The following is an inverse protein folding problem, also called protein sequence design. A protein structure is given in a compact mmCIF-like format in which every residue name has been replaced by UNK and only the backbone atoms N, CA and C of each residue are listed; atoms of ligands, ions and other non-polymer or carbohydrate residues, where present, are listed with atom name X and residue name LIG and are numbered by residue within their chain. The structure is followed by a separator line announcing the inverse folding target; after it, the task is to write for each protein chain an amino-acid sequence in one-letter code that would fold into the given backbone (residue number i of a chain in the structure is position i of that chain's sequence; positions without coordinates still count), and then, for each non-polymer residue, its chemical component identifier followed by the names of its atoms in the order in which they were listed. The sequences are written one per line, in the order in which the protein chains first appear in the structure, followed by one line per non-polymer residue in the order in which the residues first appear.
data_IF_946677534238
#
_entry.id   IF_946677534238
#
_cell.length_a   1.000
_cell.length_b   1.000
_cell.length_c   1.000
_cell.angle_alpha   90.00
_cell.angle_beta   90.00
_cell.angle_gamma   90.00
#
_symmetry.space_group_name_H-M   'P 1'
#
loop_
_entity.id
_entity.type
_entity.pdbx_description
1 polymer ?
#
# COMPACT_ATOMS: atom_id res chain seq x y z
N UNK A 1 -7.68 13.29 -5.29
CA UNK A 1 -6.40 13.39 -4.51
C UNK A 1 -5.47 14.24 -4.91
N UNK A 2 -4.47 14.82 -4.71
CA UNK A 2 -3.27 15.63 -4.11
C UNK A 2 -2.73 14.84 -5.53
N UNK A 3 -2.14 15.85 -6.61
CA UNK A 3 -1.24 15.23 -7.97
C UNK A 3 0.01 14.44 -7.43
N UNK A 4 -0.45 13.13 -7.49
CA UNK A 4 1.17 12.54 -7.53
C UNK A 4 2.21 12.85 -8.39
N UNK A 5 3.37 13.17 -8.02
CA UNK A 5 4.36 13.76 -8.73
C UNK A 5 5.75 12.26 -8.45
N UNK A 6 5.91 11.70 -7.63
CA UNK A 6 6.74 11.21 -7.21
C UNK A 6 7.38 10.29 -8.22
N UNK A 7 6.90 10.11 -8.84
CA UNK A 7 7.43 9.38 -10.29
C UNK A 7 8.34 10.40 -10.76
N UNK A 8 7.91 11.17 -11.72
CA UNK A 8 8.79 11.96 -11.75
C UNK A 8 9.69 12.75 -11.14
N UNK A 9 9.15 12.96 -10.23
CA UNK A 9 10.33 13.54 -9.20
C UNK A 9 11.38 12.47 -8.83
N UNK A 10 11.43 11.91 -8.61
CA UNK A 10 12.69 10.13 -8.11
C UNK A 10 13.21 9.88 -9.31
N UNK A 11 12.68 9.67 -10.34
CA UNK A 11 13.55 8.98 -11.78
C UNK A 11 13.23 9.85 -12.74
N UNK A 12 12.81 11.23 -12.94
CA UNK A 12 13.51 12.09 -13.89
C UNK A 12 13.36 11.97 -15.42
N UNK A 13 14.73 12.00 -16.19
CA UNK A 13 15.06 11.61 -16.87
C UNK A 13 15.80 9.85 -17.12
N UNK A 14 15.82 9.20 -16.42
CA UNK A 14 16.23 8.44 -15.81
C UNK A 14 15.28 6.95 -16.27
N UNK A 15 14.01 7.39 -15.70
CA UNK A 15 13.30 6.48 -16.51
C UNK A 15 11.84 7.30 -16.68
N UNK A 16 11.81 7.68 -17.86
CA UNK A 16 10.49 8.85 -18.08
C UNK A 16 9.40 8.54 -18.12
N UNK A 17 9.08 7.13 -19.26
CA UNK A 17 8.11 6.72 -19.70
C UNK A 17 7.50 5.73 -18.04
N UNK A 18 8.37 5.35 -17.28
CA UNK A 18 7.80 4.86 -16.33
C UNK A 18 7.38 5.74 -15.06
N UNK A 19 7.92 6.48 -14.85
CA UNK A 19 7.36 8.35 -14.13
C UNK A 19 6.17 8.17 -15.02
N UNK A 20 6.18 8.68 -16.14
CA UNK A 20 4.65 9.57 -16.50
C UNK A 20 3.48 8.54 -16.03
N UNK A 21 4.15 6.51 -16.31
CA UNK A 21 3.29 5.72 -16.05
C UNK A 21 2.32 5.88 -14.61
N UNK A 22 3.74 6.26 -13.90
CA UNK A 22 3.01 6.30 -12.41
C UNK A 22 2.09 7.36 -11.54
N UNK A 23 2.74 8.19 -12.36
CA UNK A 23 2.35 9.32 -11.88
C UNK A 23 0.61 9.56 -12.84
N UNK A 24 0.52 9.40 -14.00
CA UNK A 24 -0.71 9.67 -14.70
C UNK A 24 -1.42 8.59 -14.18
N UNK A 25 -1.14 7.24 -15.21
CA UNK A 25 -2.18 6.02 -15.14
C UNK A 25 -2.23 5.57 -13.92
N UNK A 26 -1.33 5.07 -13.04
CA UNK A 26 -1.38 4.34 -11.85
C UNK A 26 -2.47 5.58 -10.90
N UNK A 27 -1.50 6.32 -10.47
CA UNK A 27 -2.24 7.29 -9.29
C UNK A 27 -3.30 7.92 -9.87
N UNK A 28 -2.88 8.88 -11.58
CA UNK A 28 -3.88 9.90 -11.95
C UNK A 28 -5.49 8.87 -12.59
N UNK A 29 -4.96 8.36 -13.31
CA UNK A 29 -6.33 7.28 -13.47
C UNK A 29 -6.99 6.31 -12.77
N UNK A 30 -5.94 5.15 -12.24
CA UNK A 30 -6.67 3.66 -12.02
C UNK A 30 -6.85 4.09 -10.24
N UNK A 31 -5.75 4.88 -9.29
CA UNK A 31 -6.23 5.01 -8.02
C UNK A 31 -7.41 5.96 -7.92
N UNK A 32 -7.58 6.82 -8.84
CA UNK A 32 -8.16 7.97 -8.94
C UNK A 32 -9.97 7.73 -9.11
N UNK A 33 -10.17 6.65 -9.17
CA UNK A 33 -11.50 6.08 -9.79
C UNK A 33 -11.99 5.44 -8.10
N UNK A 34 -12.46 6.42 -7.12
CA UNK A 34 -12.54 6.86 -5.80
C UNK A 34 -13.93 6.16 -6.17
N UNK A 35 -14.93 6.52 -6.74
CA UNK A 35 -16.10 6.58 -6.88
C UNK A 35 -16.48 5.43 -7.91
N UNK A 36 -15.72 4.06 -7.47
CA UNK A 36 -15.50 2.70 -7.86
C UNK A 36 -15.32 1.84 -6.95
N UNK A 37 -14.41 2.25 -5.89
CA UNK A 37 -13.66 1.81 -5.18
C UNK A 37 -12.72 2.64 -4.36
N UNK A 38 -13.04 2.71 -3.11
CA UNK A 38 -12.64 3.40 -2.06
C UNK A 38 -11.19 3.42 -2.26
N UNK A 39 -10.77 4.55 -1.36
CA UNK A 39 -9.18 4.31 -1.41
C UNK A 39 -8.56 3.64 -0.04
N UNK A 40 -9.88 3.67 0.78
CA UNK A 40 -9.03 2.41 1.87
C UNK A 40 -9.22 1.30 1.31
N UNK A 41 -10.17 1.01 0.28
CA UNK A 41 -10.11 -0.80 0.07
C UNK A 41 -9.01 -0.81 -0.89
N UNK A 42 -9.03 0.06 -1.94
CA UNK A 42 -7.83 0.09 -2.35
C UNK A 42 -6.36 0.08 -1.91
N UNK A 43 -6.06 0.40 -0.60
CA UNK A 43 -4.89 0.44 0.23
C UNK A 43 -4.90 -0.92 0.31
N UNK A 44 -6.10 -1.41 1.06
CA UNK A 44 -6.26 -2.51 2.22
C UNK A 44 -5.61 -4.20 0.78
N UNK A 45 -6.12 -3.94 -0.17
CA UNK A 45 -6.26 -5.07 -1.42
C UNK A 45 -5.09 -4.54 -1.50
N UNK A 46 -3.91 -3.77 -1.88
CA UNK A 46 -2.58 -3.60 -2.05
C UNK A 46 -1.97 -4.29 -1.07
N UNK A 47 -2.19 -3.80 -0.08
CA UNK A 47 -1.36 -4.32 1.35
C UNK A 47 -1.12 -6.01 1.64
N UNK A 48 -2.73 -6.23 0.80
CA UNK A 48 -2.74 -7.89 0.94
C UNK A 48 -1.75 -8.45 -0.25
N UNK A 49 -1.80 -7.90 -1.27
CA UNK A 49 -1.10 -8.08 -2.35
C UNK A 49 0.38 -8.00 -2.16
N UNK A 50 1.05 -7.19 -1.87
CA UNK A 50 2.19 -7.28 -0.91
C UNK A 50 2.78 -8.80 -0.21
N UNK A 51 2.17 -8.34 0.85
CA UNK A 51 2.17 -9.76 1.63
C UNK A 51 2.15 -10.80 1.36
N UNK A 52 1.36 -11.11 0.52
CA UNK A 52 0.99 -12.98 -0.32
C UNK A 52 2.22 -12.96 -1.47
N UNK A 53 2.80 -11.72 -2.16
CA UNK A 53 4.27 -12.22 -2.35
C UNK A 53 5.03 -12.18 -1.81
N UNK A 54 5.59 -12.16 -0.36
CA UNK A 54 6.13 -12.01 0.43
C UNK A 54 7.03 -10.65 0.53
N UNK A 55 6.65 -9.89 -0.07
CA UNK A 55 7.35 -8.35 0.02
C UNK A 55 7.20 -7.21 1.26
N UNK A 56 8.59 -7.17 1.64
CA UNK A 56 8.58 -6.84 3.52
C UNK A 56 9.10 -5.83 3.65
N UNK A 57 9.72 -5.14 2.24
CA UNK A 57 10.72 -4.18 2.59
C UNK A 57 9.96 -2.55 2.81
N UNK A 58 10.29 -1.17 2.58
CA UNK A 58 9.90 -0.07 2.54
C UNK A 58 9.00 0.12 1.64
N UNK A 59 8.35 -0.71 0.72
CA UNK A 59 7.26 -0.81 -0.33
C UNK A 59 5.94 -1.14 0.54
N UNK A 60 5.80 -2.33 1.37
CA UNK A 60 4.89 -2.64 2.06
C UNK A 60 4.46 -1.67 3.31
N UNK A 61 5.82 -1.14 4.03
CA UNK A 61 5.50 0.06 4.91
C UNK A 61 5.09 1.21 4.23
N UNK A 62 5.33 1.59 3.46
CA UNK A 62 4.48 2.97 2.40
C UNK A 62 2.93 2.46 2.30
N UNK A 63 2.95 1.12 1.54
CA UNK A 63 1.49 0.73 1.69
C UNK A 63 0.79 0.79 3.07
N UNK A 64 1.09 0.32 4.31
CA UNK A 64 0.15 0.40 5.17
C UNK A 64 0.25 1.86 5.47
N UNK A 65 1.51 3.02 5.45
CA UNK A 65 0.91 4.33 5.67
C UNK A 65 -0.32 4.91 5.34
N UNK A 66 -0.58 4.18 4.12
CA UNK A 66 -1.85 4.56 3.18
C UNK A 66 -2.87 4.20 3.18
N UNK A 67 -2.45 2.92 4.13
CA UNK A 67 -3.81 2.25 4.70
C UNK A 67 -4.21 2.67 6.14
N UNK A 68 -3.44 2.96 6.73
CA UNK A 68 -3.42 3.80 7.98
C UNK A 68 -4.61 5.71 7.61
N UNK A 69 -3.72 6.27 6.29
CA UNK A 69 -4.38 8.15 6.07
C UNK A 69 -5.19 7.71 5.38
N UNK A 70 -5.65 6.55 4.85
CA UNK A 70 -7.35 6.09 4.33
C UNK A 70 -8.19 5.57 5.62
N UNK A 71 -8.06 5.99 6.44
CA UNK A 71 -8.64 5.67 8.01
C UNK A 71 -9.23 4.33 8.22
N UNK A 72 -7.87 3.32 7.91
CA UNK A 72 -7.70 2.25 8.65
C UNK A 72 -7.31 2.28 9.80
N UNK A 73 -8.02 1.76 11.15
CA UNK A 73 -7.53 1.62 12.63
C UNK A 73 -6.69 0.50 12.43
N UNK A 74 -5.57 0.97 13.63
CA UNK A 74 -5.25 -0.48 14.33
C UNK A 74 -5.70 -1.90 14.57
N UNK A 75 -6.86 -2.04 14.93
CA UNK A 75 -7.32 -2.78 14.88
C UNK A 75 -8.22 -3.64 14.11
N UNK A 76 -8.21 -3.04 12.83
CA UNK A 76 -8.71 -3.39 11.18
C UNK A 76 -7.61 -3.75 10.92
N UNK A 77 -6.50 -2.89 10.87
CA UNK A 77 -5.66 -3.86 10.02
C UNK A 77 -5.05 -5.08 10.90
N UNK A 78 -4.99 -4.67 12.18
CA UNK A 78 -4.44 -6.47 13.53
C UNK A 78 -5.51 -7.54 12.64
N UNK A 79 -6.72 -7.31 12.76
CA UNK A 79 -7.92 -8.26 11.87
C UNK A 79 -7.58 -8.68 10.83
N UNK A 80 -7.52 -7.81 9.52
CA UNK A 80 -6.82 -8.20 8.31
C UNK A 80 -5.62 -9.04 8.43
N UNK A 81 -4.65 -8.74 8.69
CA UNK A 81 -3.31 -9.34 9.06
C UNK A 81 -3.51 -10.44 9.77
N UNK A 82 -4.18 -10.96 10.72
CA UNK A 82 -4.51 -12.13 11.22
C UNK A 82 -5.15 -13.37 10.22
N UNK A 83 -6.20 -12.05 9.76
CA UNK A 83 -7.03 -13.25 8.94
C UNK A 83 -6.22 -13.44 7.49
N UNK A 84 -5.45 -12.73 6.94
CA UNK A 84 -4.72 -12.83 5.98
C UNK A 84 -3.52 -14.13 6.61
N UNK A 85 -3.28 -14.59 7.82
CA UNK A 85 -1.93 -15.77 8.09
C UNK A 85 -2.66 -16.67 8.02
N UNK A 86 -3.52 -17.12 7.63
CA UNK A 86 -4.26 -18.70 7.05
C UNK A 86 -4.24 -18.93 5.63
N UNK A 87 -4.61 -17.98 4.97
CA UNK A 87 -4.37 -17.88 3.62
C UNK A 87 -2.85 -17.30 2.96
N UNK A 88 -2.04 -16.84 3.50
CA UNK A 88 -0.73 -16.37 2.84
C UNK A 88 0.54 -16.83 4.23
N UNK A 89 0.28 -17.32 5.03
CA UNK A 89 1.44 -18.22 5.81
C UNK A 89 1.68 -17.11 7.12
N UNK A 90 2.15 -18.15 7.86
CA UNK A 90 2.29 -16.91 9.61
C UNK A 90 3.59 -16.34 9.50
N UNK A 91 4.71 -16.72 8.46
CA UNK A 91 5.36 -16.05 8.53
C UNK A 91 5.69 -14.56 8.03
N UNK A 92 4.78 -14.00 6.93
CA UNK A 92 4.48 -13.46 6.24
C UNK A 92 3.69 -12.59 7.04
N UNK A 93 2.47 -12.87 8.28
CA UNK A 93 2.03 -12.31 8.75
C UNK A 93 2.74 -11.68 9.77
N UNK A 94 4.00 -12.29 10.23
CA UNK A 94 4.98 -12.05 11.55
C UNK A 94 5.81 -10.89 11.05
N UNK A 95 6.35 -10.60 9.79
CA UNK A 95 6.78 -9.55 9.31
C UNK A 95 5.91 -8.52 8.83
N UNK A 96 4.23 -8.58 8.39
CA UNK A 96 3.62 -7.54 8.01
C UNK A 96 3.50 -6.68 9.70
N UNK A 97 3.24 -7.52 10.47
CA UNK A 97 2.81 -6.95 11.86
C UNK A 97 4.21 -5.95 12.50
N UNK A 98 5.07 -6.62 12.22
CA UNK A 98 6.48 -5.37 12.40
C UNK A 98 6.28 -3.97 12.18
N UNK A 99 6.12 -4.25 10.67
CA UNK A 99 5.77 -2.99 9.92
C UNK A 99 5.01 -1.91 10.22
N UNK A 100 3.78 -2.78 10.45
CA UNK A 100 2.85 -2.06 11.09
C UNK A 100 2.40 -1.76 12.30
N UNK A 101 3.24 -2.03 13.06
CA UNK A 101 3.53 -1.74 14.68
C UNK A 101 3.99 -0.61 14.63
N UNK A 102 5.25 -0.49 13.64
CA UNK A 102 6.24 0.98 13.25
C UNK A 102 5.19 1.94 12.90
N UNK A 103 4.11 1.76 11.83
CA UNK A 103 3.43 2.53 11.70
C UNK A 103 2.42 3.21 12.45
N UNK A 104 1.51 2.27 12.95
CA UNK A 104 0.50 2.66 14.23
C UNK A 104 1.30 3.15 15.25
N UNK A 105 2.41 2.89 15.71
CA UNK A 105 3.25 3.55 16.96
C UNK A 105 2.84 2.75 18.40
N UNK A 106 2.33 1.31 18.02
CA UNK A 106 2.31 0.54 18.88
C UNK A 106 3.57 -0.88 19.21
#
# INVERSE_FOLDING_TARGET
MKKQTAGRDALGSFAPKFAELNDDVLFGEVWSREDKLSLRDRSIITVTALMTKGIFDNSLKYHIMNVKNNGVSAEEISEIITHLAFYVGWPNAWATFALAKEVYGE
#
